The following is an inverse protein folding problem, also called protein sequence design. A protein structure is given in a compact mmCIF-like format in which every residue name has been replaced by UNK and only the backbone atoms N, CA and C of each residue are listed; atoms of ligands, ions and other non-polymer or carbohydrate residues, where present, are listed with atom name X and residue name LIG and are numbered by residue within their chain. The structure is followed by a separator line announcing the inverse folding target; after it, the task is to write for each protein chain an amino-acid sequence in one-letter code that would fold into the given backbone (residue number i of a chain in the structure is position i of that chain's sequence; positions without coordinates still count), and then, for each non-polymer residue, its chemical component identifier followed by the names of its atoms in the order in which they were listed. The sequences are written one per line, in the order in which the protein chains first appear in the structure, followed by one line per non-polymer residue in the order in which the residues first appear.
data_IF_722405037989
#
_entry.id   IF_722405037989
#
_cell.length_a   1.000
_cell.length_b   1.000
_cell.length_c   1.000
_cell.angle_alpha   90.00
_cell.angle_beta   90.00
_cell.angle_gamma   90.00
#
_symmetry.space_group_name_H-M   'P 1'
#
loop_
_entity.id
_entity.type
_entity.pdbx_description
1 polymer ?
#
# COMPACT_ATOMS: atom_id res chain seq x y z
N UNK A 1 0.66 -35.59 22.96
CA UNK A 1 0.29 -34.81 21.40
C UNK A 1 -0.09 -33.23 22.22
N UNK A 2 1.12 -32.36 22.02
CA UNK A 2 0.82 -30.97 21.93
C UNK A 2 1.33 -30.17 21.09
N UNK A 3 0.12 -29.78 19.88
CA UNK A 3 0.37 -28.53 18.58
C UNK A 3 -0.80 -28.60 17.46
N UNK A 4 -1.36 -28.37 18.21
CA UNK A 4 -2.47 -27.61 17.70
C UNK A 4 -3.63 -26.39 18.39
N UNK A 5 -2.74 -25.16 18.82
CA UNK A 5 -2.87 -23.88 19.47
C UNK A 5 -2.16 -22.92 18.15
N UNK A 6 -2.89 -22.02 18.03
CA UNK A 6 -2.08 -20.59 17.57
C UNK A 6 -3.03 -20.25 16.25
N UNK A 7 -3.84 -20.82 15.28
CA UNK A 7 -3.72 -20.29 14.14
C UNK A 7 -4.88 -19.70 13.97
N UNK A 8 -5.78 -19.33 14.78
CA UNK A 8 -7.31 -18.69 14.80
C UNK A 8 -7.37 -17.14 15.52
N UNK A 9 -6.01 -16.58 15.76
CA UNK A 9 -6.03 -15.18 16.66
C UNK A 9 -5.00 -14.11 16.29
N UNK A 10 -4.06 -14.49 14.96
CA UNK A 10 -3.39 -13.20 14.98
C UNK A 10 -3.44 -12.97 13.59
N UNK A 11 -3.90 -12.45 13.02
CA UNK A 11 -3.80 -12.32 11.22
C UNK A 11 -2.55 -11.55 11.05
N UNK A 12 -2.50 -11.88 9.64
CA UNK A 12 -1.28 -11.97 8.88
C UNK A 12 -0.66 -11.32 8.68
N UNK A 13 0.61 -11.29 9.54
CA UNK A 13 1.91 -9.81 9.73
C UNK A 13 1.64 -9.57 8.33
N UNK A 14 1.52 -8.21 7.86
CA UNK A 14 2.33 -7.04 6.64
C UNK A 14 3.34 -7.74 6.36
N UNK A 15 4.53 -8.37 6.84
CA UNK A 15 5.72 -8.81 5.99
C UNK A 15 5.90 -10.21 5.58
N UNK A 16 4.47 -10.97 5.66
CA UNK A 16 4.53 -12.01 5.77
C UNK A 16 3.20 -11.83 4.23
N UNK A 17 2.61 -11.01 3.68
CA UNK A 17 1.94 -10.29 2.66
C UNK A 17 3.40 -10.19 1.77
N UNK A 18 3.65 -11.04 0.98
CA UNK A 18 4.58 -11.04 -0.20
C UNK A 18 4.41 -12.01 -1.18
N UNK A 19 5.00 -11.36 -2.41
CA UNK A 19 4.47 -11.74 -3.67
C UNK A 19 5.80 -12.09 -4.52
N UNK A 20 5.94 -12.62 -5.95
CA UNK A 20 6.75 -12.95 -6.97
C UNK A 20 7.69 -11.37 -7.06
N UNK A 21 7.19 -10.43 -6.73
CA UNK A 21 7.65 -8.88 -7.07
C UNK A 21 7.57 -8.02 -5.82
N UNK A 22 6.42 -8.35 -4.49
CA UNK A 22 6.57 -7.65 -3.69
C UNK A 22 7.24 -7.98 -2.29
N UNK A 23 7.63 -7.04 -1.71
CA UNK A 23 8.71 -7.50 -0.70
C UNK A 23 7.95 -7.55 0.53
N UNK A 24 6.79 -6.42 0.81
CA UNK A 24 5.74 -6.11 1.57
C UNK A 24 4.37 -5.81 1.52
N UNK A 25 3.83 -5.85 2.24
CA UNK A 25 2.42 -4.47 2.69
C UNK A 25 2.01 -4.66 3.55
N UNK A 26 2.15 -3.01 3.65
CA UNK A 26 2.29 -2.55 5.19
C UNK A 26 0.87 -1.52 4.97
N UNK A 27 -0.04 -1.68 6.29
CA UNK A 27 -1.33 -0.76 6.34
C UNK A 27 -0.95 -0.13 7.67
N UNK A 28 -1.34 1.40 7.31
CA UNK A 28 -1.26 2.55 8.39
C UNK A 28 -2.18 3.05 8.17
N UNK A 29 -2.50 3.64 9.29
CA UNK A 29 -3.88 4.69 8.91
C UNK A 29 -5.16 4.55 8.06
N UNK A 30 -5.45 3.52 7.72
CA UNK A 30 -5.86 2.76 6.18
C UNK A 30 -5.52 3.28 5.15
N UNK A 31 -4.20 3.49 4.76
CA UNK A 31 -3.49 3.64 3.91
C UNK A 31 -2.39 2.30 3.57
N UNK A 32 -2.69 1.55 2.29
CA UNK A 32 -2.19 0.18 2.41
C UNK A 32 -0.79 0.53 0.85
N UNK A 33 0.11 0.09 1.70
CA UNK A 33 1.22 0.49 0.63
C UNK A 33 2.40 -0.49 0.32
N UNK A 34 2.33 -1.26 -1.03
CA UNK A 34 3.17 -2.16 -1.37
C UNK A 34 4.42 -1.86 -1.60
N UNK A 35 5.77 -2.23 -1.01
CA UNK A 35 6.94 -2.18 -1.35
C UNK A 35 7.53 -3.24 -2.24
N UNK A 36 8.27 -2.81 -3.50
CA UNK A 36 8.96 -3.69 -4.23
C UNK A 36 10.35 -4.37 -4.08
N UNK A 37 9.97 -5.77 -4.66
CA UNK A 37 11.53 -6.41 -3.98
C UNK A 37 12.85 -5.55 -4.76
N UNK A 38 13.72 -5.93 -3.71
CA UNK A 38 14.94 -5.17 -4.08
C UNK A 38 15.80 -6.40 -5.55
N UNK A 39 15.51 -7.40 -5.50
CA UNK A 39 15.63 -8.64 -6.83
C UNK A 39 14.49 -9.33 -7.64
N UNK A 40 15.22 -9.71 -8.60
CA UNK A 40 13.94 -10.65 -9.43
C UNK A 40 12.64 -9.09 -10.41
N UNK A 41 13.09 -7.39 -9.73
CA UNK A 41 12.04 -6.79 -10.41
C UNK A 41 12.92 -5.86 -11.45
N UNK A 42 12.35 -4.64 -12.77
CA UNK A 42 12.68 -3.83 -12.85
C UNK A 42 13.91 -3.28 -12.33
N UNK A 43 14.96 -2.70 -12.99
CA UNK A 43 16.03 -2.03 -11.60
C UNK A 43 15.44 -0.29 -11.87
N UNK A 44 14.25 0.08 -12.02
CA UNK A 44 13.63 1.73 -11.49
C UNK A 44 12.71 1.18 -10.91
N UNK A 45 12.56 0.12 -10.52
CA UNK A 45 11.32 -0.06 -9.65
C UNK A 45 11.86 -0.83 -8.46
N UNK A 46 12.80 -1.11 -8.26
CA UNK A 46 13.73 -1.66 -6.87
C UNK A 46 13.31 -1.50 -6.19
N UNK A 47 12.95 -1.78 -4.82
CA UNK A 47 12.91 -1.28 -3.18
C UNK A 47 11.81 0.50 -3.73
N UNK A 48 10.74 0.37 -4.57
CA UNK A 48 9.78 1.33 -4.64
C UNK A 48 8.67 0.67 -4.53
N UNK A 49 7.75 1.95 -3.92
CA UNK A 49 6.45 1.86 -3.27
C UNK A 49 4.95 2.53 -4.07
N UNK A 50 4.24 2.13 -4.18
CA UNK A 50 2.92 2.71 -4.67
C UNK A 50 1.87 2.33 -3.24
N UNK A 51 0.93 3.01 -3.56
CA UNK A 51 0.18 3.14 -1.91
C UNK A 51 -1.80 2.95 -2.74
N UNK A 52 -2.43 2.65 -2.00
CA UNK A 52 -3.92 2.42 -2.09
C UNK A 52 -4.68 3.38 -1.30
N UNK A 53 -5.73 4.04 -1.13
CA UNK A 53 -6.21 4.99 -0.20
C UNK A 53 -7.83 4.69 -0.81
N UNK A 54 -8.55 4.83 0.63
CA UNK A 54 -9.64 5.30 0.98
C UNK A 54 -9.85 6.44 1.18
N UNK A 55 -11.05 7.08 0.69
CA UNK A 55 -11.84 8.21 0.73
C UNK A 55 -13.30 8.04 0.90
N UNK A 56 -13.66 8.50 2.24
CA UNK A 56 -15.58 8.41 2.18
C UNK A 56 -16.46 8.86 1.24
N UNK A 57 -17.32 8.85 0.36
CA UNK A 57 -18.29 9.44 -0.66
C UNK A 57 -19.58 8.86 -0.47
N UNK A 58 -20.42 9.62 0.44
CA UNK A 58 -22.08 9.09 0.29
C UNK A 58 -22.25 8.22 0.90
N UNK A 59 -22.16 7.56 1.97
CA UNK A 59 -21.74 6.23 2.36
C UNK A 59 -21.29 4.57 1.99
N UNK A 60 -20.48 5.23 1.07
CA UNK A 60 -19.43 4.34 0.90
C UNK A 60 -17.66 4.79 0.73
N UNK A 61 -16.73 3.84 0.09
CA UNK A 61 -15.38 4.25 0.10
C UNK A 61 -14.80 4.12 -1.27
N UNK A 62 -14.40 4.98 -1.91
CA UNK A 62 -13.98 5.34 -2.84
C UNK A 62 -12.41 5.30 -3.15
N UNK A 63 -11.76 4.14 -3.29
CA UNK A 63 -10.34 3.79 -3.60
C UNK A 63 -9.22 4.65 -4.53
N UNK A 64 -8.76 4.80 -4.17
CA UNK A 64 -6.98 5.51 -5.03
C UNK A 64 -6.07 4.73 -5.30
N UNK A 65 -5.40 4.88 -6.00
CA UNK A 65 -4.07 4.21 -6.21
C UNK A 65 -3.10 5.13 -6.70
N UNK A 66 -2.25 4.92 -6.34
CA UNK A 66 -0.80 6.16 -6.94
C UNK A 66 0.33 6.05 -6.10
N UNK A 67 1.29 6.82 -6.31
CA UNK A 67 2.52 7.33 -5.66
C UNK A 67 2.04 7.27 -3.92
N UNK A 68 3.04 6.75 -3.29
CA UNK A 68 2.98 6.54 -1.59
C UNK A 68 2.49 7.74 -0.80
N UNK A 69 1.81 7.84 -0.27
CA UNK A 69 0.84 8.72 0.39
C UNK A 69 0.83 8.21 2.14
N UNK A 70 0.84 9.30 2.81
CA UNK A 70 0.30 8.76 4.37
C UNK A 70 -1.07 9.71 4.63
N UNK A 71 -1.51 9.06 5.71
CA UNK A 71 -2.47 9.57 6.81
C UNK A 71 -1.97 10.11 7.90
N UNK A 72 -2.31 10.97 8.75
CA UNK A 72 -2.21 11.69 9.62
C UNK A 72 -2.88 10.84 11.17
N UNK A 73 -4.41 10.41 10.75
CA UNK A 73 -4.95 9.67 11.91
C UNK A 73 -5.78 9.10 10.79
N UNK A 74 -6.24 7.79 11.25
CA UNK A 74 -7.30 6.38 10.51
C UNK A 74 -8.94 7.28 10.15
N UNK A 75 -8.97 8.72 10.57
CA UNK A 75 -10.33 9.01 10.37
C UNK A 75 -10.00 10.21 9.78
N UNK A 76 -8.84 10.89 9.23
CA UNK A 76 -8.69 11.60 8.36
C UNK A 76 -9.39 11.55 6.79
N UNK A 77 -10.33 12.56 6.46
CA UNK A 77 -10.25 12.06 5.16
C UNK A 77 -9.17 12.54 3.69
N UNK A 78 -8.45 13.26 4.39
CA UNK A 78 -7.07 13.75 3.42
C UNK A 78 -5.81 13.13 3.74
N UNK A 79 -4.87 12.72 2.34
CA UNK A 79 -3.85 12.31 2.54
C UNK A 79 -2.76 12.64 2.27
N UNK A 80 -1.32 12.72 2.40
CA UNK A 80 -0.60 13.54 2.05
C UNK A 80 0.46 12.76 1.12
N UNK A 81 1.72 13.40 -0.07
CA UNK A 81 2.43 12.77 -0.54
C UNK A 81 3.54 12.14 0.06
N UNK A 82 3.81 11.42 0.24
CA UNK A 82 5.27 10.84 0.35
C UNK A 82 6.05 10.13 -0.71
N UNK A 83 7.41 11.26 -0.88
CA UNK A 83 8.23 10.60 -1.75
C UNK A 83 9.07 9.69 -2.32
N UNK A 84 9.34 9.44 -0.77
CA UNK A 84 9.79 8.14 -0.44
C UNK A 84 10.29 7.08 -1.23
N UNK A 85 11.10 6.98 -2.01
CA UNK A 85 11.06 5.96 -2.60
C UNK A 85 9.28 5.32 -3.49
N UNK A 86 9.05 6.81 -4.24
CA UNK A 86 7.98 6.28 -5.07
C UNK A 86 8.15 5.53 -6.14
N UNK A 87 7.56 4.83 -7.51
CA UNK A 87 7.19 4.00 -8.44
C UNK A 87 6.87 5.50 -9.47
N UNK A 88 7.86 5.64 -10.48
CA UNK A 88 7.50 6.47 -11.33
C UNK A 88 6.48 6.55 -11.75
N UNK A 89 5.95 7.46 -12.38
CA UNK A 89 4.13 7.58 -12.88
C UNK A 89 3.99 6.59 -14.58
N UNK A 90 5.39 6.75 -14.90
CA UNK A 90 5.82 5.83 -16.45
C UNK A 90 5.58 4.38 -15.98
N UNK A 91 5.92 3.79 -14.74
CA UNK A 91 5.61 2.10 -14.40
C UNK A 91 4.60 2.07 -14.29
N UNK A 92 4.13 2.90 -13.62
CA UNK A 92 1.89 2.81 -12.81
C UNK A 92 1.23 2.85 -13.88
N UNK A 93 0.19 1.44 -13.92
CA UNK A 93 -1.31 1.34 -14.59
C UNK A 93 -1.28 2.74 -14.75
N UNK A 94 -2.49 3.49 -15.83
CA UNK A 94 -2.97 4.21 -15.99
C UNK A 94 -3.94 4.68 -15.46
N UNK A 95 -4.27 3.27 -14.13
CA UNK A 95 -5.64 3.31 -13.05
C UNK A 95 -4.83 3.44 -11.65
N UNK A 96 -3.60 3.80 -11.62
CA UNK A 96 -3.07 3.41 -10.51
C UNK A 96 -2.41 5.00 -10.76
N UNK A 97 -2.64 6.02 -10.70
CA UNK A 97 -2.03 7.71 -10.92
C UNK A 97 -2.55 8.67 -10.38
N UNK A 98 -3.36 7.89 -9.25
CA UNK A 98 -4.38 9.33 -8.93
C UNK A 98 -3.47 9.81 -7.99
N UNK A 99 -3.29 11.57 -7.63
CA UNK A 99 -3.07 12.20 -7.32
C UNK A 99 -3.59 12.50 -5.21
N UNK A 100 -2.91 12.44 -4.46
CA UNK A 100 -3.45 12.43 -3.00
C UNK A 100 -4.39 13.49 -2.81
N UNK A 101 -4.74 14.42 -3.60
CA UNK A 101 -5.84 15.30 -3.54
C UNK A 101 -6.92 14.65 -4.66
N UNK A 102 -7.02 13.28 -5.09
CA UNK A 102 -8.54 13.36 -5.57
C UNK A 102 -9.34 12.60 -5.14
N UNK A 103 -10.56 13.21 -5.66
CA UNK A 103 -11.87 13.13 -4.94
C UNK A 103 -12.81 11.88 -5.92
#
# INVERSE_FOLDING_TARGET
MAGRQHFCRRGIPPSDIKGKYVQSVTVANGVVTAEMKSDGVNKEIKGKKLSLWGRRQDGSVKWFCGQPVTRNDAKADDVKADAANAIETKHLPSTCRDEPTAK
#
